data_IF_609466159869
#
_entry.id   IF_609466159869
#
_cell.length_a   1.000
_cell.length_b   1.000
_cell.length_c   1.000
_cell.angle_alpha   90.00
_cell.angle_beta   90.00
_cell.angle_gamma   90.00
#
_symmetry.space_group_name_H-M   'P 1'
#
loop_
_entity.id
_entity.type
_entity.pdbx_description
1 polymer ?
#
# COMPACT_ATOMS: atom_id res chain seq x y z
N UNK A 1 -13.07 17.25 -0.24
CA UNK A 1 -12.50 16.82 -0.95
C UNK A 1 -10.73 17.78 -0.51
N UNK A 2 -9.30 16.89 -0.81
CA UNK A 2 -8.08 17.23 -0.22
C UNK A 2 -7.49 18.47 -1.71
N UNK A 3 -6.69 19.37 -1.25
CA UNK A 3 -6.51 20.40 -2.63
C UNK A 3 -5.71 19.52 -3.35
N UNK A 4 -4.77 18.39 -3.38
CA UNK A 4 -3.84 17.80 -3.74
C UNK A 4 -4.86 16.73 -4.83
N UNK A 5 -5.72 16.10 -4.24
CA UNK A 5 -6.58 15.94 -5.21
C UNK A 5 -7.51 16.48 -6.47
N UNK A 6 -7.34 17.79 -6.07
CA UNK A 6 -7.73 18.82 -7.15
C UNK A 6 -6.97 18.79 -7.97
N UNK A 7 -5.58 19.34 -7.48
CA UNK A 7 -4.57 19.33 -8.66
C UNK A 7 -4.23 18.40 -9.48
N UNK A 8 -4.32 17.13 -9.57
CA UNK A 8 -4.41 15.55 -9.63
C UNK A 8 -4.97 15.67 -10.95
N UNK A 9 -6.73 16.40 -10.51
CA UNK A 9 -7.79 15.87 -11.17
C UNK A 9 -7.32 17.28 -12.68
N UNK A 10 -6.85 18.63 -12.12
CA UNK A 10 -6.82 19.96 -12.97
C UNK A 10 -5.49 19.60 -13.88
N UNK A 11 -4.41 18.70 -13.41
CA UNK A 11 -3.61 17.71 -14.63
C UNK A 11 -3.98 16.91 -15.33
N UNK A 12 -5.19 16.45 -14.84
CA UNK A 12 -5.75 15.28 -15.65
C UNK A 12 -6.70 16.00 -17.37
N UNK A 13 -7.39 17.22 -16.56
CA UNK A 13 -8.28 17.38 -17.29
C UNK A 13 -7.18 18.28 -18.37
N UNK A 14 -5.61 18.71 -17.69
CA UNK A 14 -4.81 19.49 -18.69
C UNK A 14 -4.41 18.66 -20.01
N UNK A 15 -4.33 17.47 -19.22
CA UNK A 15 -3.65 16.56 -20.52
C UNK A 15 -4.69 15.90 -21.30
N UNK A 16 -5.97 15.93 -20.76
CA UNK A 16 -6.90 15.48 -21.86
C UNK A 16 -7.07 16.28 -23.03
N UNK A 17 -6.70 17.83 -22.76
CA UNK A 17 -7.06 18.95 -23.81
C UNK A 17 -5.88 19.20 -24.42
N UNK A 18 -4.93 18.35 -24.51
CA UNK A 18 -3.55 17.66 -25.42
C UNK A 18 -3.83 16.56 -26.41
N UNK A 19 -4.60 15.66 -25.63
CA UNK A 19 -4.63 14.62 -26.45
C UNK A 19 -5.55 15.05 -26.93
N UNK A 20 -6.71 15.57 -27.15
CA UNK A 20 -7.92 16.29 -27.83
C UNK A 20 -7.14 16.73 -28.85
N UNK A 21 -6.20 17.70 -28.65
CA UNK A 21 -5.61 18.54 -29.47
C UNK A 21 -4.77 17.31 -30.82
N UNK A 22 -4.05 16.78 -30.26
CA UNK A 22 -3.03 15.67 -30.78
C UNK A 22 -3.91 14.74 -31.92
N UNK A 23 -4.97 14.47 -31.38
CA UNK A 23 -5.67 13.68 -32.09
C UNK A 23 -6.58 14.24 -33.58
N UNK A 24 -7.37 15.46 -33.01
CA UNK A 24 -7.52 15.68 -33.88
C UNK A 24 -6.80 17.12 -34.97
N UNK A 25 -5.52 17.13 -34.52
CA UNK A 25 -3.78 17.37 -35.74
C UNK A 25 -3.92 16.35 -36.20
N UNK A 26 -3.76 15.05 -35.95
CA UNK A 26 -3.40 13.81 -36.54
C UNK A 26 -4.50 13.36 -37.35
N UNK A 27 -5.99 13.65 -36.91
CA UNK A 27 -6.93 12.93 -38.10
C UNK A 27 -8.04 14.10 -38.36
N UNK A 28 -7.70 15.13 -39.06
CA UNK A 28 -8.73 16.24 -39.27
C UNK A 28 -9.65 15.74 -40.02
N UNK A 29 -9.91 14.68 -40.81
CA UNK A 29 -10.92 14.61 -41.53
C UNK A 29 -11.55 13.30 -41.15
N UNK A 30 -11.21 12.97 -39.51
CA UNK A 30 -12.21 11.98 -39.28
C UNK A 30 -13.00 12.40 -37.92
N UNK A 31 -14.33 11.94 -38.19
CA UNK A 31 -15.25 12.37 -36.97
C UNK A 31 -15.43 11.77 -35.58
N UNK A 32 -15.18 12.80 -34.54
CA UNK A 32 -15.22 12.69 -32.70
C UNK A 32 -15.50 11.03 -32.76
N UNK A 33 -16.40 10.36 -32.90
CA UNK A 33 -16.57 9.02 -32.74
C UNK A 33 -15.77 8.17 -32.96
N UNK A 34 -15.32 8.29 -34.28
CA UNK A 34 -14.08 7.17 -35.14
C UNK A 34 -12.47 7.78 -34.01
N UNK A 35 -12.64 9.56 -33.57
CA UNK A 35 -11.23 9.06 -32.88
C UNK A 35 -11.40 8.73 -31.25
N UNK A 36 -12.26 8.83 -30.51
CA UNK A 36 -12.60 7.95 -29.56
C UNK A 36 -12.42 6.78 -30.06
N UNK A 37 -12.86 5.98 -30.58
CA UNK A 37 -12.92 4.92 -30.62
C UNK A 37 -11.67 4.09 -31.08
N UNK A 38 -10.59 5.12 -31.83
CA UNK A 38 -9.00 4.69 -31.98
C UNK A 38 -8.69 4.85 -30.41
N UNK A 39 -8.84 6.00 -29.65
CA UNK A 39 -8.21 6.59 -28.79
C UNK A 39 -8.10 6.29 -27.38
N UNK A 40 -9.39 5.91 -27.08
CA UNK A 40 -9.78 6.16 -25.57
C UNK A 40 -10.62 5.25 -25.36
N UNK A 41 -10.01 4.51 -24.44
CA UNK A 41 -11.01 2.96 -24.18
C UNK A 41 -10.54 2.42 -22.48
N UNK A 42 -10.91 1.30 -22.39
CA UNK A 42 -10.31 0.55 -20.81
C UNK A 42 -9.26 0.02 -21.43
N UNK A 43 -8.34 0.32 -21.05
CA UNK A 43 -6.62 0.38 -21.66
C UNK A 43 -5.56 -0.18 -20.18
N UNK A 44 -6.39 -0.03 -19.15
CA UNK A 44 -6.13 -0.67 -17.42
C UNK A 44 -6.68 -1.64 -17.07
N UNK A 45 -6.35 -2.76 -17.06
CA UNK A 45 -7.38 -4.16 -16.89
C UNK A 45 -7.65 -4.37 -15.15
N UNK A 46 -6.61 -3.65 -14.30
CA UNK A 46 -6.75 -3.41 -13.04
C UNK A 46 -7.83 -2.23 -12.64
N UNK A 47 -8.00 -1.40 -13.52
CA UNK A 47 -9.19 -0.43 -13.10
C UNK A 47 -9.95 -0.47 -13.96
N UNK A 48 -11.47 0.27 -13.41
CA UNK A 48 -12.62 0.08 -13.97
C UNK A 48 -12.95 1.75 -15.34
N UNK A 49 -11.73 2.04 -15.28
CA UNK A 49 -11.33 3.62 -16.53
C UNK A 49 -11.54 2.87 -17.87
N UNK A 50 -12.48 3.88 -18.46
CA UNK A 50 -13.02 4.07 -19.96
C UNK A 50 -12.45 4.69 -20.76
N UNK A 51 -12.14 5.87 -19.96
CA UNK A 51 -11.30 7.66 -20.57
C UNK A 51 -10.34 7.14 -20.37
N UNK A 52 -9.10 6.26 -20.72
CA UNK A 52 -7.51 6.36 -20.50
C UNK A 52 -7.37 6.58 -22.58
N UNK A 53 -6.36 7.33 -22.71
CA UNK A 53 -5.63 7.49 -23.70
C UNK A 53 -4.45 6.27 -23.63
N UNK A 54 -4.73 6.22 -25.34
CA UNK A 54 -3.64 5.16 -25.23
C UNK A 54 -3.87 4.24 -26.67
N UNK A 55 -2.61 3.51 -27.15
CA UNK A 55 -3.18 2.39 -28.36
C UNK A 55 -3.46 1.16 -28.26
N UNK A 56 -4.86 0.91 -28.60
CA UNK A 56 -5.47 -0.37 -27.86
C UNK A 56 -4.95 -1.61 -28.96
N UNK A 57 -4.21 -1.19 -29.56
CA UNK A 57 -3.67 -2.62 -30.63
C UNK A 57 -2.48 -2.97 -29.70
N UNK A 58 -1.29 -2.08 -29.01
CA UNK A 58 -0.66 -2.49 -27.79
C UNK A 58 -0.52 -2.67 -26.63
N UNK A 59 -1.52 -1.52 -26.38
CA UNK A 59 -1.99 -2.04 -24.72
C UNK A 59 -1.39 -0.45 -24.34
N UNK A 60 -0.38 0.16 -24.88
CA UNK A 60 0.15 0.88 -24.33
C UNK A 60 -0.72 2.25 -23.87
N UNK A 61 -0.92 2.58 -22.86
CA UNK A 61 -1.69 3.60 -22.42
C UNK A 61 -0.85 5.18 -21.12
N UNK A 62 -1.37 6.06 -21.43
CA UNK A 62 -1.20 7.38 -20.70
C UNK A 62 -1.51 6.93 -19.08
N UNK A 63 -0.61 6.99 -18.33
CA UNK A 63 -0.98 6.49 -16.83
C UNK A 63 -1.37 8.02 -16.35
N UNK A 64 -2.93 8.27 -15.33
CA UNK A 64 -3.58 9.59 -15.14
C UNK A 64 -3.14 9.59 -13.69
N UNK A 65 -2.89 11.17 -12.97
CA UNK A 65 -2.59 11.77 -11.92
C UNK A 65 -3.61 11.18 -11.16
N UNK A 66 -4.89 11.12 -11.60
CA UNK A 66 -5.86 10.80 -10.69
C UNK A 66 -5.59 9.24 -9.89
N UNK A 67 -4.93 8.19 -10.62
CA UNK A 67 -5.15 7.08 -10.36
C UNK A 67 -4.03 6.76 -9.40
N UNK A 68 -3.00 7.95 -8.46
CA UNK A 68 -2.22 7.77 -7.25
C UNK A 68 -3.49 8.40 -6.27
N UNK A 69 -3.20 7.65 -5.23
CA UNK A 69 -3.94 7.80 -3.55
C UNK A 69 -3.11 8.68 -3.45
N UNK A 70 -3.89 9.51 -2.69
CA UNK A 70 -2.67 10.62 -1.88
C UNK A 70 -2.75 10.13 -0.43
N UNK A 71 -1.67 9.63 0.13
CA UNK A 71 -1.65 9.41 1.39
C UNK A 71 -0.92 10.54 2.14
N UNK A 72 -1.87 10.51 2.81
CA UNK A 72 -1.69 11.92 4.19
C UNK A 72 -1.09 11.53 5.69
N UNK A 73 0.30 11.77 5.82
CA UNK A 73 1.19 11.72 6.92
C UNK A 73 0.89 12.23 7.56
N UNK A 74 0.49 11.66 9.19
CA UNK A 74 0.54 12.90 9.87
C UNK A 74 1.80 13.26 10.78
N UNK A 75 2.36 14.53 10.99
CA UNK A 75 3.22 15.05 11.11
C UNK A 75 3.32 14.99 12.69
N UNK A 76 5.01 14.20 13.21
CA UNK A 76 5.41 14.21 14.49
C UNK A 76 5.27 15.61 15.26
N UNK A 77 5.13 15.27 16.69
CA UNK A 77 4.59 16.01 17.75
C UNK A 77 5.71 17.40 17.82
N UNK A 78 5.97 18.33 17.41
CA UNK A 78 6.95 19.23 17.77
C UNK A 78 8.88 18.45 17.76
N UNK A 79 9.01 18.33 18.43
CA UNK A 79 10.64 17.64 19.09
C UNK A 79 10.07 16.45 19.64
N UNK A 80 8.99 15.50 19.51
CA UNK A 80 9.11 14.18 20.27
C UNK A 80 10.09 13.07 19.41
N UNK A 81 10.70 12.85 20.39
CA UNK A 81 11.70 11.19 19.91
C UNK A 81 11.48 10.32 20.24
N UNK A 82 11.14 8.58 19.35
CA UNK A 82 10.86 7.82 19.82
C UNK A 82 11.62 7.17 21.42
N UNK A 83 12.55 7.92 21.43
CA UNK A 83 13.31 7.34 22.64
C UNK A 83 12.68 7.96 24.21
N UNK A 84 11.64 8.94 23.97
CA UNK A 84 11.31 10.03 25.24
C UNK A 84 10.65 8.64 26.22
N UNK A 85 10.82 8.27 27.07
CA UNK A 85 9.77 7.58 27.74
C UNK A 85 8.86 7.87 28.34
N UNK A 86 8.37 8.95 28.62
CA UNK A 86 6.57 9.81 28.35
C UNK A 86 6.07 9.55 27.05
N UNK A 87 6.37 9.36 25.75
CA UNK A 87 5.85 9.46 25.13
C UNK A 87 5.52 8.27 24.26
N UNK A 88 5.81 6.83 25.31
CA UNK A 88 5.73 5.28 24.99
C UNK A 88 4.26 5.61 24.22
N UNK A 89 3.16 5.56 24.89
CA UNK A 89 1.83 5.67 23.95
C UNK A 89 1.72 6.22 22.44
N UNK A 90 2.11 7.57 22.48
CA UNK A 90 2.27 8.40 21.43
C UNK A 90 2.70 7.55 20.22
N UNK A 91 4.15 6.83 20.48
CA UNK A 91 4.34 6.46 19.46
C UNK A 91 4.05 5.37 19.25
N UNK A 92 3.63 4.31 20.54
CA UNK A 92 2.85 2.71 20.33
C UNK A 92 1.71 2.99 18.81
N UNK A 93 0.93 4.20 19.09
CA UNK A 93 0.03 4.38 18.44
C UNK A 93 0.36 4.66 16.99
N UNK A 94 1.22 5.70 16.87
CA UNK A 94 2.03 5.94 15.56
C UNK A 94 1.60 4.79 14.83
N UNK A 95 3.16 3.77 15.38
CA UNK A 95 3.39 2.75 14.79
C UNK A 95 2.35 1.73 13.99
N UNK A 96 0.78 1.52 14.87
CA UNK A 96 0.19 0.72 14.00
C UNK A 96 -0.13 1.26 13.15
N UNK A 97 0.22 2.02 12.61
CA UNK A 97 -0.31 3.11 11.26
C UNK A 97 0.72 2.00 10.30
N UNK A 98 1.80 2.02 10.25
CA UNK A 98 2.66 1.31 9.40
C UNK A 98 2.24 0.00 9.17
N UNK A 99 1.10 -0.50 10.11
CA UNK A 99 0.21 -2.05 9.95
C UNK A 99 -0.35 -2.20 8.37
N UNK A 100 -0.93 -0.75 8.36
CA UNK A 100 -1.47 -0.67 6.82
C UNK A 100 -0.73 -0.93 5.22
N UNK A 101 0.65 -0.95 5.58
CA UNK A 101 1.92 -1.07 4.43
C UNK A 101 1.62 -2.88 3.96
N UNK A 102 1.11 -3.57 5.27
CA UNK A 102 1.08 -4.89 5.07
C UNK A 102 -0.16 -5.59 4.01
N UNK A 103 -0.03 -6.79 3.71
CA UNK A 103 -1.19 -7.72 3.24
C UNK A 103 -1.97 -7.86 4.36
N UNK A 104 -3.22 -7.53 4.28
CA UNK A 104 -4.71 -7.81 4.88
C UNK A 104 -4.35 -9.09 6.00
N UNK A 105 -3.97 -9.94 5.46
CA UNK A 105 -3.82 -10.65 6.44
C UNK A 105 -2.54 -10.67 7.35
N UNK A 106 -1.59 -10.23 7.19
CA UNK A 106 -0.55 -9.67 8.17
C UNK A 106 -1.26 -8.91 9.18
N UNK A 107 -1.80 -7.90 8.50
CA UNK A 107 -3.02 -6.91 9.52
C UNK A 107 -3.58 -7.53 10.46
N UNK A 108 -4.82 -8.64 10.09
CA UNK A 108 -5.50 -9.04 11.51
C UNK A 108 -4.59 -9.89 12.58
N UNK A 109 -3.31 -10.49 12.29
CA UNK A 109 -2.50 -11.25 12.80
C UNK A 109 -1.79 -10.51 13.70
N UNK A 110 -1.26 -9.08 13.71
CA UNK A 110 -0.35 -7.93 14.30
C UNK A 110 -1.55 -7.45 15.08
N UNK A 111 -3.08 -7.26 14.54
CA UNK A 111 -3.96 -6.79 15.44
C UNK A 111 -4.15 -7.68 17.06
N UNK A 112 -4.39 -9.14 16.37
CA UNK A 112 -4.41 -9.93 17.59
C UNK A 112 -3.04 -10.02 18.73
N UNK A 113 -1.90 -9.80 18.09
CA UNK A 113 -1.40 -9.54 19.56
C UNK A 113 -0.90 -8.15 19.83
N UNK A 114 -1.92 -7.35 19.44
CA UNK A 114 -1.88 -5.97 19.62
C UNK A 114 -0.66 -5.05 19.36
N UNK A 115 0.07 -5.44 17.77
CA UNK A 115 0.98 -4.91 17.21
C UNK A 115 2.23 -5.43 17.82
N UNK A 116 2.53 -5.75 18.85
CA UNK A 116 4.04 -6.01 20.10
C UNK A 116 4.24 -7.71 19.38
N UNK A 117 5.77 -7.68 18.85
CA UNK A 117 6.08 -9.07 18.95
C UNK A 117 6.48 -9.78 20.19
N UNK A 118 6.03 -11.29 20.36
CA UNK A 118 5.76 -11.95 21.47
C UNK A 118 7.26 -12.18 21.99
N UNK A 119 8.36 -12.23 21.46
CA UNK A 119 9.57 -12.43 22.00
C UNK A 119 10.09 -11.58 22.95
N UNK A 120 10.10 -9.95 21.90
CA UNK A 120 11.03 -9.06 22.81
C UNK A 120 9.80 -8.19 23.38
N UNK A 121 8.70 -8.59 23.02
CA UNK A 121 7.63 -7.38 24.00
C UNK A 121 8.11 -5.67 22.81
N UNK A 122 8.66 -5.75 21.80
CA UNK A 122 8.94 -4.52 21.24
C UNK A 122 7.42 -4.23 20.31
N UNK A 123 7.65 -3.21 19.45
CA UNK A 123 6.87 -2.99 18.17
C UNK A 123 7.03 -3.54 17.04
N UNK A 124 5.97 -4.73 16.37
CA UNK A 124 6.20 -5.29 15.06
C UNK A 124 7.11 -4.52 14.07
N UNK A 125 7.28 -3.58 14.20
CA UNK A 125 7.37 -2.31 13.01
C UNK A 125 9.02 -1.31 13.34
N UNK A 126 9.88 -2.02 14.05
CA UNK A 126 11.14 -1.63 14.06
C UNK A 126 11.85 -1.27 13.08
N UNK A 127 11.73 -1.67 11.94
CA UNK A 127 12.49 -1.54 10.75
C UNK A 127 12.88 -3.25 10.36
N UNK A 128 12.93 -3.63 11.15
CA UNK A 128 13.30 -5.40 10.87
C UNK A 128 12.14 -6.13 10.06
N UNK A 129 12.51 -6.92 9.36
CA UNK A 129 11.44 -7.91 8.70
C UNK A 129 10.37 -8.87 9.43
N UNK A 130 9.03 -8.94 8.93
CA UNK A 130 8.25 -9.46 9.96
C UNK A 130 8.11 -10.82 9.11
N UNK A 131 8.42 -12.08 10.03
CA UNK A 131 8.26 -13.31 9.83
C UNK A 131 6.54 -13.84 10.36
N UNK A 132 6.32 -14.44 9.92
CA UNK A 132 4.66 -15.40 10.47
C UNK A 132 5.54 -16.67 10.71
N UNK A 133 5.51 -17.15 12.04
CA UNK A 133 5.43 -17.84 12.68
C UNK A 133 4.42 -18.91 13.29
N UNK A 134 4.54 -20.28 13.18
CA UNK A 134 3.83 -21.12 13.70
C UNK A 134 3.67 -21.45 15.41
N UNK A 135 2.54 -20.86 16.15
CA UNK A 135 2.53 -20.99 17.85
C UNK A 135 2.50 -22.72 17.88
N UNK A 136 2.25 -23.57 17.20
CA UNK A 136 1.81 -25.10 16.98
C UNK A 136 2.75 -25.43 15.81
N UNK A 137 3.80 -25.75 16.12
CA UNK A 137 4.76 -26.31 14.81
C UNK A 137 3.69 -27.20 13.83
N UNK A 138 4.15 -26.87 12.61
CA UNK A 138 3.36 -28.17 11.55
C UNK A 138 3.88 -29.44 11.47
N UNK A 139 5.04 -29.64 11.97
CA UNK A 139 5.88 -31.08 12.52
C UNK A 139 4.93 -31.54 13.25
N UNK A 140 4.19 -31.18 14.19
CA UNK A 140 3.76 -31.87 15.53
C UNK A 140 1.84 -31.62 14.94
N UNK A 141 1.56 -31.07 14.20
CA UNK A 141 0.09 -30.94 13.61
C UNK A 141 -0.74 -29.40 13.48
N UNK A 142 0.38 -28.65 13.50
CA UNK A 142 0.06 -27.47 13.28
C UNK A 142 -0.76 -26.97 12.12
N UNK A 143 -1.92 -26.49 12.14
CA UNK A 143 -2.71 -25.84 11.36
C UNK A 143 -2.36 -24.51 10.82
N UNK A 144 -2.46 -23.97 9.61
CA UNK A 144 -2.47 -22.93 9.08
C UNK A 144 -3.86 -21.96 9.28
N UNK A 145 -3.82 -21.87 10.58
CA UNK A 145 -5.11 -20.67 11.11
C UNK A 145 -4.70 -19.59 11.46
N UNK A 146 -5.38 -18.57 11.68
CA UNK A 146 -5.06 -17.23 12.22
C UNK A 146 -4.40 -17.13 13.87
N UNK A 147 -5.08 -18.54 14.15
CA UNK A 147 -5.09 -18.66 16.03
C UNK A 147 -3.68 -19.34 15.94
N UNK A 148 -3.13 -19.94 15.39
CA UNK A 148 -1.77 -20.55 15.59
C UNK A 148 -0.96 -19.76 14.31
N UNK A 149 -1.06 -18.75 14.05
CA UNK A 149 -0.48 -17.98 13.38
C UNK A 149 0.28 -16.51 14.44
N UNK A 150 1.25 -16.70 14.42
CA UNK A 150 2.16 -15.39 14.99
C UNK A 150 2.73 -14.24 13.91
N UNK A 151 3.22 -12.98 14.53
CA UNK A 151 3.91 -11.88 13.41
C UNK A 151 5.43 -11.92 14.89
N UNK A 152 6.39 -12.53 14.04
CA UNK A 152 7.92 -11.68 15.30
C UNK A 152 8.89 -11.07 14.24
N UNK A 153 9.84 -10.64 15.06
CA UNK A 153 10.78 -10.14 14.17
C UNK A 153 11.66 -11.21 13.36
N UNK A 154 12.68 -11.08 12.34
CA UNK A 154 13.81 -11.93 11.55
C UNK A 154 14.70 -12.48 12.71
N UNK A 155 15.00 -11.92 13.55
CA UNK A 155 15.95 -12.04 14.54
C UNK A 155 15.13 -13.12 15.70
N UNK A 156 14.39 -12.43 16.06
CA UNK A 156 13.05 -13.33 17.25
C UNK A 156 12.74 -14.73 16.69
N UNK A 157 12.90 -14.52 15.07
CA UNK A 157 12.21 -15.74 14.27
C UNK A 157 13.67 -16.68 14.74
N UNK A 158 14.71 -16.28 14.60
CA UNK A 158 15.76 -17.04 15.14
C UNK A 158 16.55 -18.21 16.06
N UNK A 159 15.87 -16.58 17.31
CA UNK A 159 15.98 -17.13 18.86
C UNK A 159 14.50 -18.58 18.79
N UNK A 160 13.74 -18.30 18.10
CA UNK A 160 12.56 -19.45 18.57
C UNK A 160 12.96 -20.72 18.16
N UNK A 161 13.91 -21.09 16.55
CA UNK A 161 14.57 -22.31 16.03
C UNK A 161 15.58 -22.29 16.40
N UNK A 162 15.98 -21.31 17.16
CA UNK A 162 17.41 -21.91 18.09
C UNK A 162 17.76 -22.34 19.45
N UNK A 163 16.49 -22.50 19.74
CA UNK A 163 15.89 -22.97 21.18
C UNK A 163 16.23 -22.26 22.59
N UNK A 164 16.32 -21.30 22.36
CA UNK A 164 16.91 -19.93 22.84
C UNK A 164 15.51 -18.99 23.31
N UNK A 165 15.16 -19.44 24.25
CA UNK A 165 13.20 -19.03 24.92
C UNK A 165 14.03 -17.58 25.40
N UNK A 166 13.85 -16.57 25.39
CA UNK A 166 13.91 -15.40 25.88
C UNK A 166 13.25 -16.06 27.61
N UNK A 167 13.83 -15.20 28.40
CA UNK A 167 12.97 -15.61 29.98
C UNK A 167 11.98 -14.29 30.09
#
# INVERSE_FOLDING_TARGET
MGVACEAFRSLDNWMFKRECRYVNHTHPNRNNKWRKNKYWGRLNLERKDRWVFGDKRTGFHLIKFSWFNIQRHQLVLGRSSPDDSTLKDYWKEREKVKASNHPKSIQKIAEKQGHVCPVCGQSLYNGEEIHKHHKFPRKKGGLDTYSNFELVHLYCHHQIHSGATAI
#
